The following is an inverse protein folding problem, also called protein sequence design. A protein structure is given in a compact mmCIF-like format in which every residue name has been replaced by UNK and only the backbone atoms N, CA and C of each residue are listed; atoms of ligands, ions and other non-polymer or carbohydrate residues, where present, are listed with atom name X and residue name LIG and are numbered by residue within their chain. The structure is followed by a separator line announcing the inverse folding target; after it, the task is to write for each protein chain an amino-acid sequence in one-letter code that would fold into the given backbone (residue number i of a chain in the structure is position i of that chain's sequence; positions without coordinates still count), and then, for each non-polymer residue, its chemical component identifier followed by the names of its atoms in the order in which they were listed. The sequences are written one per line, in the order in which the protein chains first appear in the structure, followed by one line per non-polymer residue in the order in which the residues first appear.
data_IF_469179935471
#
_entry.id   IF_469179935471
#
_cell.length_a   1.000
_cell.length_b   1.000
_cell.length_c   1.000
_cell.angle_alpha   90.00
_cell.angle_beta   90.00
_cell.angle_gamma   90.00
#
_symmetry.space_group_name_H-M   'P 1'
#
loop_
_entity.id
_entity.type
_entity.pdbx_description
1 polymer ?
#
# COMPACT_ATOMS: atom_id res chain seq x y z
N UNK A 1 -17.33 26.77 13.14
CA UNK A 1 -17.15 26.29 14.38
C UNK A 1 -16.10 25.14 14.32
N UNK A 2 -15.00 25.26 15.22
CA UNK A 2 -14.66 23.69 15.05
C UNK A 2 -14.40 23.13 16.55
N UNK A 3 -14.59 22.47 17.58
CA UNK A 3 -14.58 21.91 18.79
C UNK A 3 -13.75 20.43 18.33
N UNK A 4 -12.35 20.08 19.06
CA UNK A 4 -11.69 18.58 19.58
C UNK A 4 -12.37 18.17 20.21
N UNK A 5 -12.47 16.76 20.33
CA UNK A 5 -12.60 15.83 21.22
C UNK A 5 -11.17 15.07 21.33
N UNK A 6 -10.52 14.71 22.46
CA UNK A 6 -9.52 14.22 22.47
C UNK A 6 -9.70 13.04 22.84
N UNK A 7 -8.26 11.94 22.27
CA UNK A 7 -8.53 10.33 22.85
C UNK A 7 -8.84 10.18 24.70
N UNK A 8 -8.22 11.34 24.98
CA UNK A 8 -8.37 10.91 26.67
C UNK A 8 -10.01 11.09 26.91
N UNK A 9 -10.37 12.35 26.36
CA UNK A 9 -11.72 13.08 26.58
C UNK A 9 -13.01 11.82 26.42
N UNK A 10 -12.22 11.32 24.91
CA UNK A 10 -13.51 10.00 24.76
C UNK A 10 -13.09 8.60 25.49
N UNK A 11 -12.29 8.06 25.94
CA UNK A 11 -12.14 7.34 26.43
C UNK A 11 -13.21 7.66 28.01
N UNK A 12 -12.63 8.51 29.09
CA UNK A 12 -13.30 9.45 29.83
C UNK A 12 -14.68 9.11 29.85
N UNK A 13 -15.25 9.57 28.85
CA UNK A 13 -17.06 9.41 28.39
C UNK A 13 -17.44 8.17 28.11
N UNK A 14 -16.54 6.86 27.94
CA UNK A 14 -16.79 6.00 27.45
C UNK A 14 -16.38 4.73 28.38
N UNK A 15 -15.87 5.51 29.72
CA UNK A 15 -15.34 4.37 31.16
C UNK A 15 -14.00 3.50 30.45
N UNK A 16 -13.31 4.15 29.80
CA UNK A 16 -12.56 2.94 29.60
C UNK A 16 -10.83 3.06 29.53
N UNK A 17 -10.36 2.50 30.35
CA UNK A 17 -8.92 2.37 30.80
C UNK A 17 -7.88 1.18 29.84
N UNK A 18 -7.44 1.84 28.84
CA UNK A 18 -6.86 1.26 28.26
C UNK A 18 -5.07 0.77 28.46
N UNK A 19 -4.73 -0.42 28.78
CA UNK A 19 -3.26 -0.29 29.42
C UNK A 19 -2.41 0.30 28.32
N UNK A 20 -1.46 0.27 28.90
CA UNK A 20 -0.42 1.16 28.42
C UNK A 20 0.40 0.12 27.54
N UNK A 21 0.93 0.05 26.98
CA UNK A 21 1.95 -1.18 25.76
C UNK A 21 3.42 -0.16 25.85
N UNK A 22 4.54 -0.84 25.87
CA UNK A 22 5.79 -0.43 25.98
C UNK A 22 6.18 -0.34 24.39
N UNK A 23 6.67 0.76 24.49
CA UNK A 23 7.51 1.33 23.49
C UNK A 23 7.74 0.28 22.22
N UNK A 24 7.01 0.21 21.16
CA UNK A 24 7.48 -0.43 19.69
C UNK A 24 6.67 -1.63 20.23
N UNK A 25 5.88 -1.84 20.99
CA UNK A 25 5.49 -3.37 21.05
C UNK A 25 4.23 -3.72 20.75
N UNK A 26 3.14 -2.71 20.10
CA UNK A 26 2.04 -2.51 19.12
C UNK A 26 2.71 -2.79 17.75
N UNK A 27 3.65 -2.19 17.35
CA UNK A 27 4.03 -1.77 16.22
C UNK A 27 4.30 -3.54 15.32
N UNK A 28 4.99 -4.30 16.51
CA UNK A 28 4.99 -5.69 16.12
C UNK A 28 3.58 -6.35 16.17
N UNK A 29 3.33 -6.59 16.97
CA UNK A 29 2.35 -7.31 17.79
C UNK A 29 1.24 -6.41 16.31
N UNK A 30 1.38 -5.51 15.83
CA UNK A 30 0.10 -4.98 14.29
C UNK A 30 0.70 -5.69 13.44
N UNK A 31 1.96 -5.63 12.83
CA UNK A 31 2.93 -6.43 12.25
C UNK A 31 2.20 -7.91 12.11
N UNK A 32 2.72 -8.33 13.12
CA UNK A 32 2.23 -9.78 13.11
C UNK A 32 0.55 -10.13 12.57
N UNK A 33 -0.19 -9.49 13.57
CA UNK A 33 -1.23 -9.24 13.21
C UNK A 33 -2.48 -9.70 11.84
N UNK A 34 -1.28 -8.47 10.83
CA UNK A 34 -1.38 -8.28 9.62
C UNK A 34 -0.92 -9.08 8.99
N UNK A 35 -0.08 -10.02 9.32
CA UNK A 35 0.66 -11.36 8.59
C UNK A 35 -0.66 -12.53 8.54
N UNK A 36 -1.20 -12.58 10.10
CA UNK A 36 -1.71 -14.06 10.33
C UNK A 36 -3.20 -14.21 9.92
N UNK A 37 -3.95 -12.29 10.05
CA UNK A 37 -5.06 -11.41 9.81
C UNK A 37 -5.78 -12.06 10.96
N UNK A 38 -4.98 -12.06 12.31
CA UNK A 38 -5.43 -12.97 13.75
C UNK A 38 -6.68 -12.26 14.11
N UNK A 39 -7.06 -11.08 13.75
CA UNK A 39 -8.58 -10.26 14.48
C UNK A 39 -9.62 -10.07 13.38
N UNK A 40 -9.23 -10.51 11.93
CA UNK A 40 -10.57 -10.85 11.03
C UNK A 40 -11.71 -11.27 11.38
N UNK A 41 -12.97 -11.21 10.48
CA UNK A 41 -14.25 -11.05 11.02
C UNK A 41 -14.24 -12.90 11.36
N UNK A 42 -13.23 -13.67 10.59
CA UNK A 42 -13.72 -15.13 10.22
C UNK A 42 -13.08 -15.68 11.92
N UNK A 43 -12.17 -14.61 12.68
CA UNK A 43 -11.83 -15.16 13.60
C UNK A 43 -12.66 -14.72 14.82
N UNK A 44 -12.69 -13.19 15.31
CA UNK A 44 -13.10 -11.86 16.06
C UNK A 44 -14.70 -11.86 16.07
N UNK A 45 -15.38 -11.83 14.93
CA UNK A 45 -16.63 -11.85 14.31
C UNK A 45 -16.55 -10.51 13.44
N UNK A 46 -17.88 -10.11 12.95
CA UNK A 46 -18.00 -8.51 12.46
C UNK A 46 -18.31 -7.93 13.19
N UNK A 47 -17.28 -7.23 14.37
CA UNK A 47 -17.15 -6.29 15.40
C UNK A 47 -18.53 -5.13 14.88
N UNK A 48 -18.07 -4.55 13.70
CA UNK A 48 -18.97 -3.50 13.13
C UNK A 48 -20.48 -3.40 13.10
N UNK A 49 -21.20 -5.08 12.92
CA UNK A 49 -22.57 -5.50 12.95
C UNK A 49 -22.72 -5.74 14.68
N UNK A 50 -21.60 -6.80 15.32
CA UNK A 50 -21.74 -6.94 16.84
C UNK A 50 -21.92 -5.57 17.83
N UNK A 51 -21.47 -4.59 16.99
CA UNK A 51 -21.38 -3.49 18.19
C UNK A 51 -22.90 -2.75 17.73
N UNK A 52 -23.16 -2.58 16.45
CA UNK A 52 -24.71 -2.41 16.68
C UNK A 52 -25.69 -3.48 16.76
N UNK A 53 -25.63 -4.72 17.30
CA UNK A 53 -26.48 -5.73 17.95
C UNK A 53 -26.79 -5.76 19.71
N UNK A 54 -25.83 -4.89 19.62
CA UNK A 54 -25.09 -4.86 21.27
C UNK A 54 -26.10 -3.96 22.20
N UNK A 55 -26.78 -4.47 23.11
CA UNK A 55 -28.23 -3.77 23.54
C UNK A 55 -27.55 -2.56 24.57
N UNK A 56 -26.48 -2.90 25.08
CA UNK A 56 -26.17 -1.81 26.23
C UNK A 56 -24.94 -0.91 26.06
N UNK A 57 -24.83 -0.02 26.90
CA UNK A 57 -23.91 1.34 26.76
C UNK A 57 -22.82 1.15 27.46
N UNK A 58 -22.12 0.24 28.94
CA UNK A 58 -20.91 0.66 28.69
C UNK A 58 -19.76 -0.36 28.42
N UNK A 59 -18.81 -0.23 28.54
CA UNK A 59 -17.72 -1.50 27.80
C UNK A 59 -17.41 -2.78 28.90
N UNK A 60 -18.22 -2.72 30.20
CA UNK A 60 -18.07 -4.07 30.71
C UNK A 60 -19.05 -4.91 30.12
N UNK A 61 -20.39 -4.14 30.25
CA UNK A 61 -21.19 -5.10 29.24
C UNK A 61 -21.18 -5.48 27.96
N UNK A 62 -20.23 -4.99 27.13
CA UNK A 62 -20.19 -5.40 25.77
C UNK A 62 -19.17 -6.31 25.85
N UNK A 63 -18.26 -6.47 27.06
CA UNK A 63 -17.56 -7.33 27.35
C UNK A 63 -17.77 -8.97 27.49
N UNK A 64 -19.00 -8.71 28.24
CA UNK A 64 -19.72 -9.90 29.13
C UNK A 64 -20.26 -10.89 27.69
N UNK A 65 -21.26 -9.62 27.14
CA UNK A 65 -21.91 -9.69 25.78
C UNK A 65 -21.27 -10.47 24.74
N UNK A 66 -20.31 -10.11 24.81
CA UNK A 66 -19.20 -10.25 23.42
C UNK A 66 -18.34 -11.79 23.85
N UNK A 67 -17.89 -12.10 25.11
CA UNK A 67 -17.32 -13.03 25.37
C UNK A 67 -18.34 -14.50 25.29
N UNK A 68 -19.62 -13.84 26.11
CA UNK A 68 -20.34 -14.57 25.74
C UNK A 68 -20.79 -15.40 24.64
N UNK A 69 -20.92 -14.82 23.36
CA UNK A 69 -20.81 -15.28 22.04
C UNK A 69 -19.86 -15.74 21.36
N UNK A 70 -18.57 -15.00 22.03
CA UNK A 70 -17.31 -15.24 20.98
C UNK A 70 -16.13 -15.99 22.09
N UNK A 71 -16.32 -16.86 23.05
CA UNK A 71 -15.89 -17.49 24.04
C UNK A 71 -14.62 -17.26 23.96
N UNK A 72 -13.94 -18.10 22.70
CA UNK A 72 -12.43 -17.93 22.42
C UNK A 72 -11.57 -17.32 21.63
N UNK A 73 -12.18 -16.38 20.90
CA UNK A 73 -12.19 -15.39 19.91
C UNK A 73 -10.82 -14.65 20.17
N UNK A 74 -10.28 -14.19 21.65
CA UNK A 74 -9.58 -13.52 21.95
C UNK A 74 -7.91 -14.59 22.23
N UNK A 75 -8.61 -15.74 22.76
CA UNK A 75 -7.72 -16.88 23.32
C UNK A 75 -7.28 -17.05 21.41
N UNK A 76 -8.27 -17.70 20.50
CA UNK A 76 -7.35 -17.90 19.07
C UNK A 76 -6.40 -16.82 18.38
N UNK A 77 -7.35 -15.14 18.51
CA UNK A 77 -6.65 -14.24 17.75
C UNK A 77 -5.15 -14.04 18.36
N UNK A 78 -4.61 -13.99 19.65
CA UNK A 78 -3.65 -14.03 20.98
C UNK A 78 -2.65 -15.21 20.34
N UNK A 79 -3.28 -16.76 20.41
CA UNK A 79 -2.41 -17.39 20.09
C UNK A 79 -1.69 -17.45 18.08
N UNK A 80 -2.54 -17.02 17.14
CA UNK A 80 -2.30 -16.64 15.89
C UNK A 80 -1.13 -15.60 16.57
N UNK A 81 -1.07 -14.15 16.73
CA UNK A 81 -0.30 -13.20 16.45
C UNK A 81 0.90 -13.62 17.87
N UNK A 82 1.06 -14.42 18.86
CA UNK A 82 2.24 -15.30 19.34
C UNK A 82 3.53 -16.17 18.32
N UNK A 83 2.50 -17.12 17.61
CA UNK A 83 2.90 -18.08 16.68
C UNK A 83 3.77 -17.16 16.22
N UNK A 84 2.79 -16.10 15.39
CA UNK A 84 3.58 -14.88 14.10
C UNK A 84 5.04 -14.24 14.62
N UNK A 85 4.90 -13.51 15.99
CA UNK A 85 5.90 -12.96 17.26
C UNK A 85 6.77 -14.01 17.13
N UNK A 86 6.85 -15.29 17.18
CA UNK A 86 7.83 -15.99 17.23
C UNK A 86 8.48 -16.13 16.08
N UNK A 87 8.19 -16.14 14.86
CA UNK A 87 8.34 -16.65 13.53
C UNK A 87 9.24 -14.93 12.83
N UNK A 88 8.82 -14.08 13.07
CA UNK A 88 9.23 -12.64 13.38
C UNK A 88 10.50 -12.46 14.36
N UNK A 89 10.59 -13.09 15.69
CA UNK A 89 11.70 -13.06 16.09
C UNK A 89 12.83 -13.84 15.76
N UNK A 90 12.82 -15.08 15.05
CA UNK A 90 13.34 -15.80 14.40
C UNK A 90 13.86 -15.10 13.30
N UNK A 91 13.19 -14.81 12.35
CA UNK A 91 13.47 -13.81 11.32
C UNK A 91 14.39 -12.57 11.88
N UNK A 92 14.13 -12.07 12.72
CA UNK A 92 15.11 -10.70 13.26
C UNK A 92 16.59 -11.36 13.62
N UNK A 93 16.79 -12.52 13.90
CA UNK A 93 18.11 -12.82 14.38
C UNK A 93 18.66 -13.39 12.65
N UNK A 94 18.37 -13.43 11.58
CA UNK A 94 18.82 -13.18 10.37
C UNK A 94 19.25 -11.93 9.79
N UNK A 95 18.96 -10.80 10.45
CA UNK A 95 19.17 -9.43 9.91
C UNK A 95 20.26 -8.64 10.52
N UNK A 96 21.27 -8.45 9.89
CA UNK A 96 22.76 -7.97 10.26
C UNK A 96 22.49 -6.38 9.23
N UNK A 97 23.95 -5.90 9.87
CA UNK A 97 24.40 -4.98 9.21
C UNK A 97 24.27 -4.73 7.35
N UNK A 98 24.89 -5.89 6.91
CA UNK A 98 24.96 -6.58 5.62
C UNK A 98 23.95 -7.19 4.94
N UNK A 99 22.65 -7.50 5.96
CA UNK A 99 21.17 -7.33 5.01
C UNK A 99 20.92 -5.89 4.81
N UNK A 100 20.58 -4.95 5.67
CA UNK A 100 20.16 -4.12 6.06
C UNK A 100 20.97 -3.56 4.72
N UNK A 101 22.08 -3.45 4.67
CA UNK A 101 23.06 -2.59 3.61
C UNK A 101 22.89 -2.75 2.15
N UNK A 102 22.42 -4.14 1.96
CA UNK A 102 21.72 -4.63 0.63
C UNK A 102 20.58 -4.31 0.44
N UNK A 103 19.50 -4.20 1.38
CA UNK A 103 18.46 -3.71 1.31
C UNK A 103 18.54 -2.62 1.09
N UNK A 104 19.14 -1.44 1.97
CA UNK A 104 18.84 0.30 1.37
C UNK A 104 19.30 0.41 -0.45
N UNK A 105 20.98 -0.01 -0.39
CA UNK A 105 21.41 -0.21 -2.03
C UNK A 105 20.30 -0.31 -3.04
N UNK A 106 19.51 -1.83 -2.59
CA UNK A 106 18.52 -1.81 -3.63
C UNK A 106 17.66 -0.94 -3.65
N UNK A 107 16.93 -0.23 -2.19
CA UNK A 107 15.58 0.79 -2.70
C UNK A 107 16.93 2.11 -3.23
N UNK A 108 17.89 2.89 -3.08
CA UNK A 108 18.77 3.95 -3.12
C UNK A 108 18.91 3.78 -4.55
N UNK A 109 19.73 2.63 -5.06
CA UNK A 109 20.03 2.42 -6.55
C UNK A 109 19.24 1.61 -7.14
N UNK A 110 19.09 0.72 -7.14
CA UNK A 110 18.18 -0.23 -8.35
C UNK A 110 17.29 0.34 -8.53
N UNK A 111 16.15 0.01 -7.29
CA UNK A 111 14.63 0.83 -7.34
C UNK A 111 14.51 2.33 -7.75
N UNK A 112 14.99 3.11 -7.73
CA UNK A 112 15.05 4.12 -7.92
C UNK A 112 16.02 4.52 -9.14
N UNK A 113 16.77 3.70 -9.97
CA UNK A 113 17.17 3.58 -11.42
C UNK A 113 16.15 3.35 -12.19
N UNK A 114 15.63 2.30 -11.64
CA UNK A 114 14.68 1.12 -12.53
C UNK A 114 13.52 2.24 -12.06
N UNK A 115 13.22 2.64 -11.40
CA UNK A 115 11.62 3.84 -11.15
C UNK A 115 11.65 4.67 -11.96
N UNK A 116 12.88 5.41 -12.37
CA UNK A 116 13.21 6.93 -12.98
C UNK A 116 13.65 6.54 -14.62
N UNK A 117 14.16 5.77 -14.90
CA UNK A 117 14.55 5.13 -16.10
C UNK A 117 13.59 4.43 -17.01
N UNK A 118 12.18 4.34 -16.34
CA UNK A 118 11.12 3.28 -16.70
C UNK A 118 10.46 3.44 -17.84
N UNK A 119 10.42 5.35 -18.15
CA UNK A 119 9.86 5.17 -19.40
C UNK A 119 10.87 5.22 -20.53
N UNK A 120 12.08 5.53 -20.56
CA UNK A 120 13.08 4.84 -21.56
C UNK A 120 12.56 3.52 -21.56
N UNK A 121 12.41 2.72 -20.76
CA UNK A 121 12.29 1.16 -21.21
C UNK A 121 10.88 0.99 -21.88
N UNK A 122 9.87 1.62 -21.54
CA UNK A 122 8.73 1.46 -22.77
C UNK A 122 9.21 1.81 -23.68
N UNK A 123 9.73 3.22 -23.85
CA UNK A 123 9.90 3.83 -25.27
C UNK A 123 10.76 2.92 -26.24
N UNK A 124 11.85 2.39 -25.65
CA UNK A 124 12.62 1.23 -26.24
C UNK A 124 11.81 0.04 -26.76
N UNK A 125 10.85 -0.66 -26.05
CA UNK A 125 10.32 -1.82 -26.08
C UNK A 125 9.33 -1.55 -27.41
N UNK A 126 8.82 -0.19 -27.17
CA UNK A 126 7.93 0.24 -28.28
C UNK A 126 8.39 0.51 -29.81
N UNK A 127 9.63 1.11 -29.65
CA UNK A 127 10.56 1.31 -30.70
C UNK A 127 10.85 -0.08 -31.58
N UNK A 128 11.55 -1.35 -30.65
CA UNK A 128 11.69 -2.17 -30.76
C UNK A 128 10.89 -3.28 -31.66
N UNK A 129 9.49 -3.06 -31.10
CA UNK A 129 8.03 -3.30 -32.16
C UNK A 129 7.78 -3.03 -33.03
N UNK A 130 8.15 -0.80 -33.46
CA UNK A 130 8.01 -0.53 -34.37
C UNK A 130 9.06 -0.66 -35.92
N UNK A 131 9.94 -1.63 -35.00
CA UNK A 131 11.41 -1.80 -35.98
C UNK A 131 12.19 -0.04 -36.23
N UNK A 132 12.22 1.09 -35.34
CA UNK A 132 12.50 2.13 -35.62
C UNK A 132 13.50 2.52 -34.44
N UNK A 133 13.94 4.09 -34.06
CA UNK A 133 14.99 4.11 -33.22
C UNK A 133 13.93 5.37 -31.92
N UNK A 134 14.61 5.40 -30.96
CA UNK A 134 13.74 5.71 -29.85
C UNK A 134 15.06 7.08 -29.51
N UNK A 135 14.08 7.98 -28.86
CA UNK A 135 14.88 9.30 -28.07
C UNK A 135 13.84 9.55 -26.62
N UNK A 136 14.84 9.84 -25.40
CA UNK A 136 14.37 10.75 -24.67
C UNK A 136 13.78 12.01 -24.86
N UNK A 137 13.13 12.49 -24.39
CA UNK A 137 12.90 14.10 -24.08
C UNK A 137 13.85 14.68 -23.59
N UNK A 138 14.08 15.99 -23.60
CA UNK A 138 14.51 16.86 -22.83
C UNK A 138 13.66 17.34 -21.89
N UNK A 139 14.00 18.13 -21.12
CA UNK A 139 13.19 18.73 -19.77
C UNK A 139 12.62 20.20 -20.36
N UNK A 140 12.28 20.80 -21.44
CA UNK A 140 11.58 21.18 -22.08
C UNK A 140 10.33 20.78 -22.50
N UNK A 141 10.88 19.32 -23.26
CA UNK A 141 9.99 18.81 -23.58
C UNK A 141 8.91 17.91 -22.80
N UNK A 142 9.94 17.24 -21.75
CA UNK A 142 8.82 16.94 -20.91
C UNK A 142 7.68 17.60 -20.20
N UNK A 143 8.45 19.16 -20.17
CA UNK A 143 7.64 20.12 -19.48
C UNK A 143 5.88 20.34 -20.37
N UNK A 144 6.12 20.08 -21.63
CA UNK A 144 5.06 19.98 -22.84
C UNK A 144 4.33 18.80 -22.73
N UNK A 145 4.67 17.67 -21.90
CA UNK A 145 4.18 16.61 -22.15
C UNK A 145 4.41 15.35 -22.79
N UNK A 146 6.01 15.42 -22.96
CA UNK A 146 6.36 15.09 -24.20
C UNK A 146 7.50 14.45 -23.50
N UNK A 147 7.03 12.50 -23.06
CA UNK A 147 8.00 11.87 -22.43
C UNK A 147 9.12 11.35 -23.66
N UNK A 148 8.87 11.51 -24.49
CA UNK A 148 10.05 10.90 -25.76
C UNK A 148 9.62 10.70 -27.02
N UNK A 149 10.39 10.09 -27.93
CA UNK A 149 10.24 9.54 -28.89
C UNK A 149 10.10 8.32 -29.94
N UNK A 150 9.28 8.18 -30.80
CA UNK A 150 9.47 6.56 -31.40
C UNK A 150 9.53 7.50 -32.86
N UNK A 151 10.68 7.28 -33.48
CA UNK A 151 11.23 7.67 -34.92
C UNK A 151 11.40 9.30 -34.51
N UNK A 152 10.43 9.76 -35.29
CA UNK A 152 10.64 11.40 -35.00
C UNK A 152 9.22 11.56 -34.42
N UNK A 153 7.92 10.69 -34.17
CA UNK A 153 7.12 10.75 -33.41
C UNK A 153 7.21 11.10 -32.02
N UNK A 154 6.67 12.32 -31.27
CA UNK A 154 6.61 12.41 -30.15
C UNK A 154 5.59 11.52 -29.37
N UNK A 155 5.79 11.29 -28.10
CA UNK A 155 5.01 10.03 -27.33
C UNK A 155 5.01 10.33 -25.87
N UNK A 156 3.71 10.18 -25.32
CA UNK A 156 3.34 10.62 -23.51
C UNK A 156 3.22 9.61 -23.16
N UNK A 157 3.81 9.02 -21.72
CA UNK A 157 3.66 7.52 -21.43
C UNK A 157 2.62 7.93 -20.42
N UNK A 158 1.74 7.26 -19.82
CA UNK A 158 1.12 7.89 -18.79
C UNK A 158 0.07 6.04 -18.09
N UNK A 159 0.41 6.29 -16.64
CA UNK A 159 -0.16 4.79 -16.23
C UNK A 159 -2.20 4.78 -16.82
N UNK A 160 -2.45 3.27 -17.17
CA UNK A 160 -3.80 3.57 -17.91
C UNK A 160 -4.79 3.77 -16.63
N UNK A 161 -4.91 3.82 -15.95
CA UNK A 161 -5.74 5.04 -14.80
C UNK A 161 -6.07 6.47 -15.03
N UNK A 162 -4.81 7.05 -16.13
CA UNK A 162 -5.26 8.40 -17.00
C UNK A 162 -6.30 8.33 -18.00
N UNK A 163 -6.56 7.10 -17.96
CA UNK A 163 -7.62 6.97 -19.18
C UNK A 163 -8.82 7.11 -18.28
N UNK A 164 -9.25 7.12 -17.06
CA UNK A 164 -10.20 7.04 -16.43
C UNK A 164 -10.68 8.03 -15.84
N UNK A 165 -9.31 9.34 -15.90
CA UNK A 165 -9.71 10.70 -15.85
C UNK A 165 -10.76 11.47 -16.76
N UNK A 166 -11.55 11.75 -16.81
CA UNK A 166 -12.44 12.39 -17.71
C UNK A 166 -12.48 14.60 -17.55
N UNK A 167 -11.39 14.34 -17.16
CA UNK A 167 -11.07 16.12 -16.76
C UNK A 167 -9.96 16.95 -16.87
N UNK A 168 -8.62 16.13 -17.48
CA UNK A 168 -7.70 16.79 -17.64
C UNK A 168 -7.74 17.71 -18.82
N UNK A 169 -7.59 19.07 -18.44
CA UNK A 169 -7.48 20.39 -19.20
C UNK A 169 -6.28 20.57 -19.91
N UNK A 170 -5.03 19.08 -20.46
CA UNK A 170 -4.14 18.78 -20.79
C UNK A 170 -4.36 18.47 -22.21
N UNK A 171 -4.03 19.59 -23.14
CA UNK A 171 -3.81 19.06 -24.47
C UNK A 171 -2.61 18.70 -24.62
N UNK A 172 -2.58 17.44 -24.35
CA UNK A 172 -0.54 16.73 -25.02
C UNK A 172 -0.98 16.15 -27.06
N UNK A 173 0.04 17.52 -27.11
CA UNK A 173 0.49 17.04 -28.54
C UNK A 173 1.12 15.96 -29.10
N UNK A 174 0.88 14.84 -28.47
CA UNK A 174 1.56 13.28 -28.26
C UNK A 174 0.92 12.24 -28.42
N UNK A 175 1.77 11.61 -29.01
CA UNK A 175 0.86 9.85 -28.87
C UNK A 175 1.01 9.75 -27.58
N UNK A 176 -0.46 8.57 -27.15
CA UNK A 176 -0.49 8.41 -25.93
C UNK A 176 0.39 6.76 -26.02
N UNK A 177 1.07 6.34 -25.11
CA UNK A 177 1.05 4.96 -24.68
C UNK A 177 0.95 4.60 -22.76
N UNK A 178 -0.06 3.94 -23.11
CA UNK A 178 -0.60 3.35 -21.46
C UNK A 178 0.12 2.50 -21.15
N UNK A 179 0.45 2.57 -19.56
CA UNK A 179 1.30 1.16 -19.06
C UNK A 179 0.25 0.63 -18.02
N UNK A 180 0.19 -0.43 -17.64
CA UNK A 180 -0.25 -1.08 -16.33
C UNK A 180 0.41 -2.01 -15.69
N UNK A 181 1.37 -1.98 -14.45
CA UNK A 181 2.39 -2.57 -13.75
C UNK A 181 1.56 -3.59 -13.12
N UNK A 182 2.13 -5.06 -13.62
CA UNK A 182 1.49 -6.55 -13.04
C UNK A 182 2.36 -6.85 -12.29
N UNK A 183 2.20 -8.12 -11.43
CA UNK A 183 3.07 -8.53 -10.70
C UNK A 183 4.02 -9.62 -11.75
N UNK A 184 4.02 -9.44 -12.38
CA UNK A 184 5.03 -10.47 -13.42
C UNK A 184 6.09 -9.52 -14.65
N UNK A 185 5.30 -7.72 -14.22
CA UNK A 185 6.28 -7.41 -15.54
C UNK A 185 4.93 -6.05 -15.83
N UNK A 186 4.78 -5.75 -16.96
CA UNK A 186 4.51 -4.38 -17.21
C UNK A 186 3.62 -4.62 -18.73
N UNK A 187 1.84 -4.16 -18.64
CA UNK A 187 1.80 -4.66 -19.88
C UNK A 187 1.58 -2.66 -20.63
N UNK A 188 1.69 -2.85 -21.88
CA UNK A 188 1.95 -1.99 -23.26
C UNK A 188 0.79 -1.68 -23.54
N UNK A 189 0.27 -0.77 -23.43
CA UNK A 189 -0.93 -0.32 -25.01
C UNK A 189 -0.88 0.80 -25.57
N UNK A 190 -0.85 1.23 -26.63
CA UNK A 190 -0.96 1.91 -27.87
C UNK A 190 -1.44 1.70 -28.83
N UNK A 191 -2.16 3.12 -29.58
CA UNK A 191 -2.87 2.98 -31.01
C UNK A 191 -2.00 2.67 -32.02
N UNK A 192 -1.94 4.27 -32.41
CA UNK A 192 -0.66 4.37 -33.53
C UNK A 192 0.40 5.45 -32.99
N UNK A 193 1.42 4.34 -33.71
CA UNK A 193 2.94 4.93 -33.34
C UNK A 193 3.82 4.90 -34.76
#
# INVERSE_FOLDING_TARGET
MKIKLTNQEIRKHLGSLSPEFPKYTTQLINLANQNVQGTRPKVVGQLSELIQAFPGKRLGEWEEWYLKRHPEAINIATNKIVEMLEHLKKAMNKIDRTLVEQWVRDLVIVKTFVGLRFQEAILKKVAENKKCDYSLASPEEESQGIDGFIGNKPVSIKPATYKSKRGLSEEIQASLIYYSKRKDGITIEYEEI
#
